data_IF_503315248069
#
_entry.id   IF_503315248069
#
_cell.length_a   1.000
_cell.length_b   1.000
_cell.length_c   1.000
_cell.angle_alpha   90.00
_cell.angle_beta   90.00
_cell.angle_gamma   90.00
#
_symmetry.space_group_name_H-M   'P 1'
#
loop_
_entity.id
_entity.type
_entity.pdbx_description
1 polymer ?
#
# COMPACT_ATOMS: atom_id res chain seq x y z
N UNK A 1 0.95 -14.68 -33.29
CA UNK A 1 1.76 -13.88 -32.05
C UNK A 1 1.03 -14.03 -30.61
N UNK A 2 -0.34 -13.26 -30.58
CA UNK A 2 -0.96 -13.53 -29.15
C UNK A 2 -1.34 -14.50 -28.66
N UNK A 3 -1.49 -15.35 -29.35
CA UNK A 3 -1.56 -16.67 -28.60
C UNK A 3 -0.69 -17.46 -28.27
N UNK A 4 0.67 -17.04 -28.44
CA UNK A 4 1.82 -17.37 -28.11
C UNK A 4 2.01 -17.10 -26.16
N UNK A 5 1.46 -15.63 -26.05
CA UNK A 5 1.84 -15.12 -24.37
C UNK A 5 0.59 -16.17 -23.71
N UNK A 6 -0.96 -16.51 -24.49
CA UNK A 6 -1.53 -16.91 -23.55
C UNK A 6 -1.41 -18.81 -23.18
N UNK A 7 -0.87 -19.03 -24.15
CA UNK A 7 0.29 -20.33 -24.01
C UNK A 7 1.26 -20.63 -23.08
N UNK A 8 2.39 -19.70 -23.27
CA UNK A 8 3.46 -19.55 -22.79
C UNK A 8 3.18 -19.51 -21.01
N UNK A 9 1.96 -18.81 -20.43
CA UNK A 9 1.79 -18.56 -19.53
C UNK A 9 0.41 -19.69 -18.81
N UNK A 10 -0.32 -20.30 -19.80
CA UNK A 10 -0.90 -21.76 -19.27
C UNK A 10 0.22 -22.85 -19.20
N UNK A 11 1.45 -22.88 -20.05
CA UNK A 11 2.75 -23.97 -19.74
C UNK A 11 3.29 -23.20 -18.47
N UNK A 12 3.52 -21.95 -17.72
CA UNK A 12 4.33 -22.19 -16.99
C UNK A 12 5.26 -21.80 -17.13
N UNK A 13 5.65 -21.36 -18.78
CA UNK A 13 7.02 -20.79 -19.50
C UNK A 13 7.15 -18.80 -19.07
N UNK A 14 7.84 -19.00 -17.48
CA UNK A 14 7.88 -17.84 -17.20
C UNK A 14 9.31 -17.23 -17.91
N UNK A 15 9.75 -17.48 -18.41
CA UNK A 15 11.40 -16.88 -19.18
C UNK A 15 10.86 -16.63 -20.06
N UNK A 16 10.22 -17.37 -21.28
CA UNK A 16 9.81 -16.87 -22.76
C UNK A 16 8.61 -16.06 -22.75
N UNK A 17 7.56 -16.12 -21.55
CA UNK A 17 6.42 -15.39 -21.30
C UNK A 17 7.06 -14.22 -21.40
N UNK A 18 7.91 -13.59 -20.04
CA UNK A 18 8.60 -12.60 -19.79
C UNK A 18 9.35 -11.78 -20.62
N UNK A 19 10.23 -12.77 -21.45
CA UNK A 19 10.83 -12.56 -23.06
C UNK A 19 10.03 -11.25 -23.59
N UNK A 20 8.68 -12.31 -23.87
CA UNK A 20 7.96 -11.67 -25.02
C UNK A 20 7.22 -10.54 -24.53
N UNK A 21 6.62 -10.54 -23.51
CA UNK A 21 5.78 -8.95 -22.98
C UNK A 21 6.35 -7.56 -22.37
N UNK A 22 8.05 -8.27 -22.02
CA UNK A 22 9.42 -6.97 -22.19
C UNK A 22 9.06 -6.63 -23.90
N UNK A 23 9.03 -7.11 -24.35
CA UNK A 23 9.14 -6.26 -26.46
C UNK A 23 8.01 -5.94 -26.06
N UNK A 24 6.98 -6.27 -26.34
CA UNK A 24 5.08 -6.24 -26.58
C UNK A 24 4.57 -6.06 -24.92
N UNK A 25 4.54 -5.04 -24.55
CA UNK A 25 4.11 -5.05 -22.80
C UNK A 25 2.48 -4.78 -23.04
N UNK A 26 1.56 -4.33 -23.73
CA UNK A 26 0.64 -3.98 -24.22
C UNK A 26 -0.07 -6.01 -24.07
N UNK A 27 0.74 -6.68 -23.94
CA UNK A 27 -0.21 -7.97 -24.31
C UNK A 27 0.17 -8.50 -22.50
N UNK A 28 0.67 -7.94 -21.40
CA UNK A 28 0.65 -8.27 -20.06
C UNK A 28 -0.97 -8.90 -20.06
N UNK A 29 -1.74 -8.53 -20.03
CA UNK A 29 -3.15 -8.30 -20.33
C UNK A 29 -4.23 -9.21 -21.03
N UNK A 30 -3.72 -9.72 -21.98
CA UNK A 30 -4.09 -10.58 -22.85
C UNK A 30 -4.85 -11.80 -22.59
N UNK A 31 -5.86 -12.09 -22.63
CA UNK A 31 -6.87 -13.24 -21.99
C UNK A 31 -6.83 -14.53 -22.67
N UNK A 32 -6.90 -15.67 -22.66
CA UNK A 32 -7.15 -16.79 -23.26
C UNK A 32 -8.21 -17.32 -23.64
N UNK A 33 -8.90 -17.48 -24.32
CA UNK A 33 -10.15 -18.22 -25.25
C UNK A 33 -10.20 -20.02 -24.64
N UNK A 34 -11.28 -19.85 -24.11
CA UNK A 34 -12.75 -19.13 -23.81
C UNK A 34 -12.93 -19.14 -22.33
N UNK A 35 -11.47 -19.18 -21.73
CA UNK A 35 -11.70 -19.24 -19.75
C UNK A 35 -11.39 -17.67 -19.55
N UNK A 36 -10.42 -16.61 -20.36
CA UNK A 36 -10.44 -15.73 -20.31
C UNK A 36 -8.72 -15.52 -19.02
N UNK A 37 -8.08 -16.59 -19.28
CA UNK A 37 -6.85 -16.37 -18.29
C UNK A 37 -6.12 -15.23 -18.78
N UNK A 38 -5.86 -14.24 -17.76
CA UNK A 38 -4.30 -13.42 -18.69
C UNK A 38 -2.89 -13.94 -17.89
N UNK A 39 -1.73 -13.66 -17.78
CA UNK A 39 -0.74 -13.93 -17.55
C UNK A 39 -0.41 -14.25 -15.93
N UNK A 40 -1.00 -13.30 -15.23
CA UNK A 40 -1.19 -13.15 -13.50
C UNK A 40 -2.14 -13.95 -13.14
N UNK A 41 -3.48 -14.44 -13.89
CA UNK A 41 -4.23 -15.48 -13.32
C UNK A 41 -3.16 -16.94 -13.50
N UNK A 42 -3.02 -17.06 -14.39
CA UNK A 42 -2.12 -18.41 -14.55
C UNK A 42 -0.76 -18.40 -13.13
N UNK A 43 0.07 -17.16 -13.41
CA UNK A 43 0.99 -17.12 -12.44
C UNK A 43 0.38 -17.32 -10.99
N UNK A 44 -1.00 -16.57 -10.78
CA UNK A 44 -1.83 -17.37 -9.70
C UNK A 44 -1.84 -18.36 -9.14
N UNK A 45 -2.72 -19.14 -10.60
CA UNK A 45 -2.94 -20.90 -10.74
C UNK A 45 -2.06 -22.09 -10.19
N UNK A 46 -0.71 -21.57 -11.38
CA UNK A 46 0.76 -22.47 -10.92
C UNK A 46 1.15 -22.33 -9.94
N UNK A 47 0.66 -21.25 -8.81
CA UNK A 47 1.77 -20.47 -8.15
C UNK A 47 3.31 -20.16 -7.86
N UNK A 48 3.13 -19.48 -8.46
CA UNK A 48 4.15 -18.48 -9.61
C UNK A 48 5.90 -18.37 -8.29
N UNK A 49 6.53 -18.07 -8.53
CA UNK A 49 7.45 -17.28 -7.14
C UNK A 49 7.37 -16.13 -7.49
N UNK A 50 7.77 -15.48 -6.35
CA UNK A 50 7.32 -14.18 -5.81
C UNK A 50 8.68 -13.48 -7.15
N UNK A 51 9.39 -13.09 -7.92
CA UNK A 51 10.42 -12.55 -8.82
C UNK A 51 9.41 -12.47 -10.31
N UNK A 52 8.47 -13.35 -10.11
CA UNK A 52 8.04 -14.20 -11.52
C UNK A 52 6.48 -13.01 -11.72
N UNK A 53 5.88 -12.64 -10.73
CA UNK A 53 4.58 -12.28 -9.60
C UNK A 53 4.71 -10.82 -9.56
N UNK A 54 5.76 -10.79 -9.10
CA UNK A 54 6.64 -9.01 -8.82
C UNK A 54 6.77 -8.52 -10.17
N UNK A 55 7.55 -9.03 -11.28
CA UNK A 55 8.02 -8.80 -12.48
C UNK A 55 6.30 -8.53 -13.42
N UNK A 56 5.45 -9.82 -13.47
CA UNK A 56 4.16 -9.47 -14.13
C UNK A 56 3.56 -8.28 -13.54
N UNK A 57 3.47 -7.79 -12.02
CA UNK A 57 2.57 -6.83 -11.91
C UNK A 57 3.66 -5.37 -12.24
N UNK A 58 5.23 -5.66 -11.92
CA UNK A 58 5.85 -4.47 -13.03
C UNK A 58 5.79 -4.03 -14.13
N UNK A 59 5.17 -5.22 -14.68
CA UNK A 59 4.98 -4.68 -16.16
C UNK A 59 3.77 -4.37 -16.44
N UNK A 60 3.45 -3.77 -15.74
CA UNK A 60 1.39 -3.45 -15.64
C UNK A 60 0.48 -4.68 -15.50
N UNK A 61 0.52 -6.05 -15.24
CA UNK A 61 -0.38 -6.61 -15.05
C UNK A 61 -1.56 -6.14 -14.17
N UNK A 62 -2.97 -6.42 -14.51
CA UNK A 62 -3.68 -6.12 -13.46
C UNK A 62 -4.28 -6.84 -12.51
N UNK A 63 -4.10 -7.25 -11.47
CA UNK A 63 -4.77 -7.57 -10.37
C UNK A 63 -6.24 -7.52 -10.05
N UNK A 64 -6.59 -6.94 -10.39
CA UNK A 64 -8.43 -7.03 -10.47
C UNK A 64 -8.86 -7.59 -11.44
N UNK A 65 -8.14 -7.82 -12.69
CA UNK A 65 -8.88 -8.18 -13.87
C UNK A 65 -9.53 -9.50 -13.69
N UNK A 66 -10.86 -9.94 -13.95
CA UNK A 66 -11.64 -11.04 -13.84
C UNK A 66 -11.04 -11.91 -14.90
N UNK A 67 -11.22 -13.15 -14.76
CA UNK A 67 -11.26 -13.92 -15.56
C UNK A 67 -12.95 -14.17 -15.95
N UNK A 68 -13.21 -14.79 -17.87
CA UNK A 68 -14.80 -14.62 -18.48
C UNK A 68 -15.62 -15.83 -17.80
N UNK A 69 -14.37 -16.88 -17.38
CA UNK A 69 -15.63 -18.08 -17.03
C UNK A 69 -15.73 -18.06 -15.96
N UNK A 70 -15.35 -17.59 -14.62
CA UNK A 70 -15.73 -18.08 -13.92
C UNK A 70 -15.56 -16.69 -12.92
N UNK A 71 -15.37 -15.65 -13.67
CA UNK A 71 -15.23 -14.50 -12.67
C UNK A 71 -14.67 -14.15 -11.29
N UNK A 72 -12.91 -14.99 -11.55
CA UNK A 72 -12.56 -14.63 -10.60
C UNK A 72 -11.40 -14.07 -10.82
N UNK A 73 -10.43 -13.13 -9.70
CA UNK A 73 -9.17 -12.48 -9.90
C UNK A 73 -8.19 -13.10 -9.43
N UNK A 74 -6.83 -12.60 -9.87
CA UNK A 74 -5.69 -13.26 -9.65
C UNK A 74 -5.92 -14.00 -7.74
N UNK A 75 -6.18 -12.53 -7.13
CA UNK A 75 -6.35 -13.38 -5.58
C UNK A 75 -6.93 -14.32 -5.16
N UNK A 76 -8.31 -14.33 -5.95
CA UNK A 76 -9.38 -15.23 -5.47
C UNK A 76 -8.89 -16.74 -5.83
N UNK A 77 -8.08 -17.10 -7.37
CA UNK A 77 -7.55 -17.67 -8.05
C UNK A 77 -6.61 -18.76 -7.01
N UNK A 78 -5.51 -17.58 -6.90
CA UNK A 78 -4.38 -17.84 -5.62
C UNK A 78 -5.05 -18.49 -3.83
N UNK A 79 -5.91 -18.04 -3.41
CA UNK A 79 -6.46 -18.57 -2.63
C UNK A 79 -7.04 -19.77 -2.93
N UNK A 80 -7.50 -19.93 -4.00
CA UNK A 80 -8.40 -21.10 -3.91
C UNK A 80 -7.49 -22.72 -4.43
N UNK A 81 -6.43 -22.07 -5.22
CA UNK A 81 -5.33 -22.94 -5.13
C UNK A 81 -3.92 -23.62 -4.90
N UNK A 82 -3.66 -21.94 -3.94
CA UNK A 82 -2.79 -22.04 -3.16
C UNK A 82 -2.68 -21.36 -2.01
N UNK A 83 -3.68 -22.08 -0.84
CA UNK A 83 -4.44 -21.39 0.31
C UNK A 83 -3.40 -21.27 1.31
N UNK A 84 -1.97 -22.13 1.39
CA UNK A 84 -0.93 -21.84 2.56
C UNK A 84 0.04 -20.41 1.77
N UNK A 85 -0.05 -20.20 0.63
CA UNK A 85 0.94 -19.03 -0.21
C UNK A 85 0.47 -17.66 0.44
N UNK A 86 0.23 -17.33 1.66
CA UNK A 86 0.33 -15.79 2.14
C UNK A 86 1.24 -14.78 1.83
N UNK A 87 1.86 -15.11 0.86
CA UNK A 87 2.85 -14.38 0.64
C UNK A 87 2.46 -13.80 -1.01
N UNK A 88 1.92 -14.83 -1.98
CA UNK A 88 1.25 -14.62 -2.84
C UNK A 88 0.17 -13.97 -2.91
N UNK A 89 -0.77 -14.10 -1.85
CA UNK A 89 -2.34 -13.28 -1.46
C UNK A 89 -1.78 -12.06 -0.74
N UNK A 90 -1.20 -11.89 -0.38
CA UNK A 90 -0.15 -10.31 -0.18
C UNK A 90 -0.27 -10.08 -1.30
N UNK A 91 0.48 -10.36 -2.24
CA UNK A 91 1.03 -9.89 -3.45
C UNK A 91 -0.17 -9.27 -4.50
N UNK A 92 -1.05 -9.99 -4.62
CA UNK A 92 -2.13 -10.10 -5.45
C UNK A 92 -3.06 -8.91 -4.92
N UNK A 93 -3.01 -8.57 -4.16
CA UNK A 93 -4.33 -7.51 -3.18
C UNK A 93 -4.00 -6.29 -4.48
N UNK A 94 -5.34 -6.44 -5.21
CA UNK A 94 -5.66 -5.59 -6.16
C UNK A 94 -6.30 -4.14 -5.96
N UNK A 95 -6.00 -3.68 -5.19
CA UNK A 95 -6.40 -1.89 -4.70
C UNK A 95 -5.25 -1.00 -4.44
N UNK A 96 -5.33 -0.05 -4.50
CA UNK A 96 -4.06 0.84 -3.59
C UNK A 96 -4.93 2.18 -3.54
N UNK A 97 -4.36 2.33 -1.88
CA UNK A 97 -5.57 3.08 -1.04
C UNK A 97 -4.48 4.84 -1.50
N UNK A 98 -5.61 5.73 -0.60
CA UNK A 98 -5.40 7.08 -1.29
C UNK A 98 -3.79 7.64 -0.76
N UNK A 99 -3.80 7.12 0.08
CA UNK A 99 -1.67 7.57 0.33
C UNK A 99 -0.88 6.58 -0.26
N UNK A 100 -1.26 5.27 -0.63
CA UNK A 100 -0.32 4.85 -1.88
C UNK A 100 -0.46 5.40 -3.17
N UNK A 101 -1.88 5.96 -3.97
CA UNK A 101 -1.50 7.00 -4.52
C UNK A 101 -1.09 8.12 -5.01
N UNK A 102 -1.10 8.90 -3.73
CA UNK A 102 -0.46 10.05 -3.74
C UNK A 102 0.87 10.12 -3.19
N UNK A 103 1.52 8.80 -2.55
CA UNK A 103 3.10 8.85 -2.73
C UNK A 103 3.31 7.75 -4.37
N UNK A 104 2.33 7.45 -4.96
CA UNK A 104 3.15 7.24 -6.43
C UNK A 104 3.02 8.21 -7.11
N UNK A 105 1.94 9.48 -7.02
CA UNK A 105 1.83 11.11 -7.59
C UNK A 105 3.29 11.06 -7.59
N UNK A 106 3.67 11.50 -6.35
CA UNK A 106 4.44 12.34 -5.76
C UNK A 106 6.04 11.35 -6.34
N UNK A 107 6.23 10.48 -6.56
CA UNK A 107 7.37 9.70 -6.97
C UNK A 107 7.60 10.12 -8.24
N UNK A 108 6.50 9.63 -9.35
CA UNK A 108 6.29 10.25 -11.16
C UNK A 108 6.50 11.20 -11.10
N UNK A 109 6.02 12.48 -10.57
CA UNK A 109 6.06 13.51 -10.49
C UNK A 109 6.46 14.53 -9.45
N UNK A 110 8.15 14.33 -9.25
CA UNK A 110 9.21 14.46 -8.39
C UNK A 110 9.37 16.01 -8.77
N UNK A 111 9.22 16.30 -9.72
CA UNK A 111 9.56 17.48 -10.40
C UNK A 111 8.69 18.75 -9.97
N UNK A 112 7.51 17.99 -9.71
CA UNK A 112 6.21 18.91 -9.16
C UNK A 112 6.03 18.96 -7.36
N UNK A 113 7.21 18.00 -6.85
CA UNK A 113 7.33 18.43 -5.61
C UNK A 113 8.75 18.35 -4.79
N UNK A 114 9.47 19.05 -5.30
CA UNK A 114 11.12 19.36 -4.98
C UNK A 114 11.05 19.10 -3.43
N UNK A 115 12.58 18.80 -3.33
CA UNK A 115 12.30 18.87 -1.39
C UNK A 115 12.49 20.21 -0.80
N UNK A 116 12.77 20.73 -1.30
CA UNK A 116 13.03 22.57 -0.88
C UNK A 116 11.70 23.30 -1.19
N UNK A 117 10.40 22.42 -1.75
CA UNK A 117 9.46 23.72 -1.90
C UNK A 117 8.53 23.22 -0.78
N UNK A 118 7.61 23.97 -0.59
CA UNK A 118 6.39 24.19 0.46
C UNK A 118 5.71 23.41 -0.02
N UNK A 119 5.49 23.18 -1.68
CA UNK A 119 4.30 21.49 -1.18
C UNK A 119 4.62 20.62 -1.32
N UNK A 120 5.95 20.00 -1.24
CA UNK A 120 5.99 18.61 -0.57
C UNK A 120 5.54 18.55 0.74
N UNK A 121 5.79 19.64 1.49
CA UNK A 121 5.32 19.56 3.13
C UNK A 121 3.81 19.36 3.31
N UNK A 122 3.01 19.99 2.30
CA UNK A 122 1.70 19.92 2.45
C UNK A 122 1.21 18.15 1.91
N UNK A 123 2.01 18.04 0.64
CA UNK A 123 1.54 16.62 0.35
C UNK A 123 2.05 15.58 0.92
N UNK A 124 3.22 15.69 1.82
CA UNK A 124 3.21 14.25 2.79
C UNK A 124 2.68 14.75 4.45
N UNK A 125 1.82 15.92 4.43
CA UNK A 125 0.99 15.83 5.42
C UNK A 125 -0.77 15.43 5.04
N UNK A 126 -0.94 15.48 3.74
CA UNK A 126 -2.08 14.57 2.92
C UNK A 126 -1.85 13.27 2.65
N UNK A 127 -0.35 12.84 2.74
CA UNK A 127 -0.69 11.37 2.70
C UNK A 127 -0.59 10.74 4.33
N UNK A 128 -0.24 11.77 4.64
CA UNK A 128 -0.26 10.92 6.29
C UNK A 128 -1.70 10.95 6.44
N UNK A 129 -2.73 12.02 6.25
CA UNK A 129 -4.29 11.95 6.59
C UNK A 129 -4.79 11.38 5.85
N UNK A 130 -4.61 11.53 4.59
CA UNK A 130 -4.98 9.92 3.74
C UNK A 130 -4.61 8.52 4.38
N UNK A 131 -3.54 8.15 5.01
CA UNK A 131 -3.47 6.89 5.58
C UNK A 131 -3.53 6.54 7.10
N UNK A 132 -4.35 7.54 8.01
CA UNK A 132 -5.28 7.54 9.17
C UNK A 132 -6.47 7.00 8.84
N UNK A 133 -6.95 6.74 7.25
CA UNK A 133 -8.24 6.22 6.76
C UNK A 133 -8.14 4.85 7.13
N UNK A 134 -8.71 4.37 7.75
CA UNK A 134 -8.66 2.68 7.48
C UNK A 134 -9.72 2.07 6.72
N UNK A 135 -10.81 2.91 5.68
CA UNK A 135 -11.61 2.87 4.90
C UNK A 135 -11.07 2.62 3.39
N UNK A 136 -11.60 1.28 2.78
CA UNK A 136 -10.72 0.75 1.79
C UNK A 136 -11.41 1.93 0.87
N UNK A 137 -10.77 2.67 -0.32
CA UNK A 137 -12.14 3.07 -1.51
C UNK A 137 -12.83 2.46 -2.05
N UNK A 138 -14.21 2.68 -1.30
CA UNK A 138 -15.21 2.29 -2.35
C UNK A 138 -15.23 3.06 -3.35
N UNK A 139 -15.50 1.90 -4.52
CA UNK A 139 -15.58 2.94 -5.78
C UNK A 139 -16.59 3.77 -6.18
N UNK A 140 -17.46 4.73 -4.84
CA UNK A 140 -18.01 5.63 -5.40
C UNK A 140 -17.35 6.97 -4.54
N UNK A 141 -16.38 6.62 -3.96
CA UNK A 141 -15.14 7.90 -3.70
C UNK A 141 -15.31 9.02 -4.03
N UNK A 142 -16.26 10.23 -3.75
CA UNK A 142 -15.91 11.39 -4.47
C UNK A 142 -14.86 12.40 -4.06
N UNK A 143 -13.66 11.88 -5.14
CA UNK A 143 -12.09 12.58 -4.63
C UNK A 143 -12.25 13.95 -4.23
N UNK A 144 -12.83 14.74 -4.96
CA UNK A 144 -12.63 15.97 -5.05
C UNK A 144 -13.22 16.87 -3.99
N UNK A 145 -14.41 16.27 -3.48
CA UNK A 145 -14.79 16.50 -1.64
C UNK A 145 -13.75 15.69 -0.57
N UNK A 146 -13.08 14.51 -1.44
CA UNK A 146 -12.07 14.15 -0.18
C UNK A 146 -10.95 15.16 -0.55
N UNK A 147 -10.24 15.53 -1.17
CA UNK A 147 -9.11 16.49 -1.59
C UNK A 147 -9.32 17.34 -0.92
N UNK A 148 -10.50 18.09 -1.48
CA UNK A 148 -10.64 19.44 -0.45
C UNK A 148 -10.46 19.68 1.39
N UNK A 149 -11.61 18.10 1.62
CA UNK A 149 -11.72 18.07 3.35
C UNK A 149 -10.09 17.60 3.66
N UNK A 150 -9.31 17.05 3.44
CA UNK A 150 -8.04 16.39 3.71
C UNK A 150 -6.74 17.61 3.38
N UNK A 151 -6.63 18.51 2.14
CA UNK A 151 -6.33 19.88 2.29
C UNK A 151 -6.89 20.80 3.00
N UNK A 152 -8.22 20.96 3.57
CA UNK A 152 -8.60 21.86 4.70
C UNK A 152 -8.09 21.31 5.98
N UNK A 153 -7.59 19.91 6.31
CA UNK A 153 -7.42 18.89 7.50
C UNK A 153 -6.39 19.94 8.12
N UNK A 154 -5.59 19.63 6.60
CA UNK A 154 -3.98 19.99 7.04
C UNK A 154 -3.27 21.61 6.96
N UNK A 155 -4.38 22.32 6.12
CA UNK A 155 -3.92 23.56 6.02
C UNK A 155 -4.81 24.57 6.36
N UNK A 156 -5.58 24.27 7.35
CA UNK A 156 -7.14 24.75 7.76
C UNK A 156 -7.45 25.60 6.73
N UNK A 157 -7.30 25.78 5.79
CA UNK A 157 -8.08 26.32 4.48
C UNK A 157 -8.83 25.82 3.35
N UNK A 158 -10.03 26.26 2.69
CA UNK A 158 -10.87 25.57 2.05
C UNK A 158 -10.31 25.84 0.73
N UNK A 159 -10.16 24.50 0.16
CA UNK A 159 -9.72 24.24 -1.06
C UNK A 159 -10.39 25.23 -2.08
N UNK A 160 -11.50 25.29 -2.25
CA UNK A 160 -12.95 26.31 -2.91
C UNK A 160 -12.31 27.76 -2.68
N UNK A 161 -10.91 28.81 -2.01
CA UNK A 161 -10.60 29.24 -2.25
C UNK A 161 -10.15 30.27 -3.31
N UNK A 162 -10.52 31.26 -3.58
CA UNK A 162 -10.08 32.63 -4.62
C UNK A 162 -8.73 33.14 -4.33
N UNK A 163 -8.31 32.93 -3.21
CA UNK A 163 -6.70 33.75 -3.29
C UNK A 163 -5.59 32.62 -3.32
N UNK A 164 -4.36 33.34 -3.71
CA UNK A 164 -3.78 32.25 -3.45
C UNK A 164 -2.84 32.07 -1.99
N UNK A 165 -2.43 30.55 -1.70
CA UNK A 165 -2.44 30.22 -0.61
C UNK A 165 -1.49 30.46 0.27
N UNK A 166 -0.54 31.46 1.24
CA UNK A 166 0.44 31.44 2.23
C UNK A 166 0.13 30.51 3.33
N UNK A 167 0.49 29.79 4.13
CA UNK A 167 0.64 29.75 5.59
C UNK A 167 1.95 29.63 6.06
N UNK A 168 1.82 30.02 7.38
CA UNK A 168 3.45 30.58 8.02
C UNK A 168 3.26 29.13 9.53
N UNK A 169 4.34 28.33 8.66
CA UNK A 169 4.30 27.07 10.67
C UNK A 169 5.14 28.01 11.54
N UNK A 170 5.59 29.25 11.52
CA UNK A 170 5.85 30.54 12.38
C UNK A 170 6.04 31.93 10.96
N UNK A 171 5.83 33.04 11.80
CA UNK A 171 6.10 34.43 11.22
C UNK A 171 7.08 34.23 10.02
N UNK A 172 8.48 33.51 10.61
CA UNK A 172 9.67 33.47 9.88
C UNK A 172 9.90 32.46 8.97
N UNK A 173 8.92 31.49 8.54
CA UNK A 173 8.59 30.40 7.98
C UNK A 173 7.57 30.56 6.95
N UNK A 174 7.26 31.25 5.88
CA UNK A 174 6.40 31.18 5.14
C UNK A 174 6.53 30.24 3.91
N UNK A 175 4.87 29.56 3.78
CA UNK A 175 4.70 28.50 3.05
C UNK A 175 3.61 28.77 2.35
N UNK A 176 4.06 28.92 0.50
CA UNK A 176 3.22 29.11 -0.15
C UNK A 176 3.01 28.16 -1.31
N UNK A 177 1.68 27.94 -1.99
CA UNK A 177 1.19 27.06 -2.68
C UNK A 177 0.38 27.61 -3.14
N UNK A 178 0.14 27.20 -4.61
CA UNK A 178 -1.07 28.22 -5.93
C UNK A 178 -1.76 26.72 -5.29
N UNK A 179 -3.14 27.27 -5.28
CA UNK A 179 -4.85 26.32 -4.74
C UNK A 179 -4.90 25.63 -5.90
N UNK A 180 -4.57 26.21 -7.23
CA UNK A 180 -5.50 26.07 -8.76
C UNK A 180 -4.51 24.33 -8.91
N UNK A 181 -2.78 24.24 -8.61
CA UNK A 181 -2.26 23.86 -8.25
C UNK A 181 -3.08 22.00 -7.96
N UNK A 182 -3.61 22.50 -6.52
CA UNK A 182 -4.54 21.16 -5.61
C UNK A 182 -5.57 20.83 -6.45
N UNK A 183 -6.37 21.82 -6.87
CA UNK A 183 -7.91 21.82 -7.26
C UNK A 183 -7.52 21.18 -8.56
N UNK A 184 -6.74 21.47 -9.50
CA UNK A 184 -6.54 21.22 -11.03
C UNK A 184 -5.91 20.15 -10.97
N UNK A 185 -4.34 20.21 -10.89
CA UNK A 185 -3.37 19.73 -11.27
C UNK A 185 -3.44 17.87 -10.45
N UNK A 186 -3.63 17.87 -8.89
CA UNK A 186 -3.36 17.23 -8.00
C UNK A 186 -4.50 16.44 -8.22
N UNK A 187 -6.01 17.15 -8.07
CA UNK A 187 -7.23 16.04 -8.76
C UNK A 187 -7.05 15.16 -9.53
N UNK A 188 -6.77 16.09 -11.19
CA UNK A 188 -6.93 15.24 -12.29
C UNK A 188 -5.69 14.32 -12.24
N UNK A 189 -4.19 13.97 -11.39
CA UNK A 189 -3.61 13.19 -11.09
C UNK A 189 -4.44 11.70 -10.25
N UNK A 190 -4.84 12.37 -9.44
CA UNK A 190 -5.29 11.13 -8.41
C UNK A 190 -6.92 10.54 -9.34
N UNK A 191 -7.06 10.80 -10.16
CA UNK A 191 -8.16 10.62 -10.57
C UNK A 191 -7.96 9.14 -11.82
N UNK A 192 -6.46 9.99 -12.59
CA UNK A 192 -6.01 9.03 -13.68
C UNK A 192 -5.19 7.85 -12.69
N UNK A 193 -4.35 8.19 -11.78
CA UNK A 193 -4.10 7.28 -10.87
C UNK A 193 -4.83 6.25 -10.14
N UNK A 194 -5.68 6.45 -9.74
CA UNK A 194 -7.18 5.53 -9.45
C UNK A 194 -7.68 4.85 -10.41
N UNK A 195 -7.81 5.18 -11.84
CA UNK A 195 -8.38 4.48 -12.75
C UNK A 195 -7.03 3.10 -13.13
N UNK A 196 -6.08 3.38 -12.97
CA UNK A 196 -5.17 2.57 -12.98
C UNK A 196 -4.51 1.42 -11.67
N UNK A 197 -5.59 1.70 -10.22
CA UNK A 197 -4.98 1.45 -9.18
C UNK A 197 -4.78 -0.08 -8.85
N UNK A 198 -5.19 -0.51 -9.92
CA UNK A 198 -5.30 -2.35 -9.89
C UNK A 198 -4.13 -2.72 -10.87
N UNK A 199 -3.40 -1.98 -11.52
CA UNK A 199 -1.85 -1.94 -12.38
C UNK A 199 -0.96 -1.37 -11.82
N UNK A 200 -1.02 -0.68 -10.83
CA UNK A 200 -0.18 -0.41 -9.96
C UNK A 200 0.67 -1.31 -8.94
N UNK A 201 2.15 -1.62 -9.10
CA UNK A 201 2.33 -2.41 -8.04
C UNK A 201 3.11 -1.72 -6.53
N UNK A 202 3.10 -2.36 -5.59
CA UNK A 202 4.13 -1.60 -4.19
C UNK A 202 5.52 -1.79 -5.24
N UNK A 203 6.00 -0.56 -5.47
CA UNK A 203 7.55 -0.67 -5.99
C UNK A 203 8.47 -0.38 -4.88
N UNK A 204 9.54 -0.68 -4.28
CA UNK A 204 10.60 -0.15 -3.73
C UNK A 204 10.99 1.32 -3.79
N UNK A 205 10.69 1.98 -4.83
CA UNK A 205 10.99 3.08 -4.67
C UNK A 205 9.93 4.46 -3.91
N UNK A 206 9.15 3.68 -3.50
CA UNK A 206 8.03 4.76 -3.05
C UNK A 206 7.06 3.69 -2.40
N UNK A 207 7.24 2.21 -1.46
CA UNK A 207 6.76 1.31 -0.77
C UNK A 207 7.23 2.26 0.82
N UNK A 208 6.64 2.08 1.61
CA UNK A 208 6.65 2.34 2.94
C UNK A 208 6.37 1.43 3.92
N UNK A 209 6.99 1.46 5.11
CA UNK A 209 6.83 0.50 6.21
C UNK A 209 5.05 0.25 6.79
N UNK A 210 4.42 1.42 6.45
CA UNK A 210 3.05 1.53 6.44
C UNK A 210 2.36 0.81 5.96
N UNK A 211 2.52 0.15 4.34
CA UNK A 211 2.07 -0.62 3.08
C UNK A 211 2.16 -2.06 3.75
N UNK A 212 2.89 -2.18 4.92
CA UNK A 212 3.34 -4.04 5.24
C UNK A 212 1.58 -4.30 6.26
N UNK A 213 1.18 -2.91 6.98
CA UNK A 213 -0.06 -3.10 7.83
C UNK A 213 -0.91 -3.37 7.02
N UNK A 214 -1.07 -3.78 5.96
CA UNK A 214 -2.28 -4.35 4.68
C UNK A 214 -2.34 -5.45 4.35
N UNK A 215 -2.80 -6.54 3.93
CA UNK A 215 -3.65 -6.66 4.54
C UNK A 215 -4.49 -6.30 6.46
N UNK A 216 -5.55 -6.14 7.10
CA UNK A 216 -5.01 -6.39 8.50
C UNK A 216 -4.82 -7.96 9.06
N UNK A 217 -4.43 -8.45 10.28
CA UNK A 217 -4.35 -9.33 10.61
C UNK A 217 -5.81 -10.11 10.95
N UNK A 218 -5.92 -11.74 11.08
CA UNK A 218 -6.87 -12.73 11.65
C UNK A 218 -7.25 -12.70 12.89
N UNK A 219 -6.25 -12.09 13.39
CA UNK A 219 -6.62 -11.90 14.99
C UNK A 219 -5.66 -11.03 15.38
N UNK A 220 -6.37 -10.57 17.03
CA UNK A 220 -5.79 -10.11 18.28
C UNK A 220 -5.48 -10.07 19.15
N UNK A 221 -4.88 -10.13 20.34
CA UNK A 221 -4.97 -10.15 21.43
C UNK A 221 -5.32 -9.27 22.82
N UNK A 222 -5.59 -8.34 22.34
CA UNK A 222 -6.71 -7.52 23.44
C UNK A 222 -7.00 -6.62 22.55
N UNK A 223 -7.55 -5.77 23.07
CA UNK A 223 -8.99 -4.96 22.06
C UNK A 223 -8.08 -3.42 22.12
N UNK A 224 -6.62 -3.14 22.67
CA UNK A 224 -6.07 -2.12 22.39
C UNK A 224 -5.11 -2.47 21.02
N UNK A 225 -4.60 -3.54 20.64
CA UNK A 225 -3.74 -4.19 19.61
C UNK A 225 -4.21 -3.71 18.36
N UNK A 226 -5.22 -3.10 17.94
CA UNK A 226 -6.35 -2.58 16.84
C UNK A 226 -5.64 -1.61 16.54
N UNK A 227 -5.84 -0.59 17.83
CA UNK A 227 -5.52 0.92 17.70
C UNK A 227 -3.91 1.17 17.88
N UNK A 228 -3.08 0.56 18.65
CA UNK A 228 -1.51 0.21 18.24
C UNK A 228 -1.28 0.22 17.05
N UNK A 229 -1.90 -0.84 16.33
CA UNK A 229 -1.93 -1.54 14.82
C UNK A 229 -2.42 -0.18 13.93
N UNK A 230 -3.05 0.56 14.45
CA UNK A 230 -3.67 1.90 13.41
C UNK A 230 -2.34 2.82 13.52
N UNK A 231 -2.68 2.96 14.49
CA UNK A 231 -1.06 4.31 14.91
C UNK A 231 0.16 3.93 14.64
N UNK A 232 0.70 2.89 14.63
CA UNK A 232 1.43 2.42 14.06
C UNK A 232 1.84 2.61 12.53
N UNK A 233 1.05 2.00 11.64
CA UNK A 233 0.80 2.19 10.58
C UNK A 233 0.76 3.92 10.26
N UNK A 234 0.19 4.92 10.87
CA UNK A 234 0.44 6.20 10.73
C UNK A 234 1.92 6.79 10.98
N UNK A 235 2.33 6.39 12.09
CA UNK A 235 3.58 6.86 12.33
C UNK A 235 4.91 6.38 11.90
N UNK A 236 4.38 5.25 10.87
CA UNK A 236 5.53 4.63 10.01
C UNK A 236 4.82 5.01 8.83
N UNK A 237 4.06 6.00 8.29
CA UNK A 237 3.36 6.10 6.88
C UNK A 237 4.72 6.88 5.60
N UNK A 238 5.59 7.44 6.00
CA UNK A 238 6.55 7.58 5.46
C UNK A 238 8.08 7.46 5.66
N UNK A 239 8.24 6.05 6.53
CA UNK A 239 9.68 5.37 6.61
C UNK A 239 9.35 4.36 5.77
N UNK A 240 11.17 4.30 4.60
CA UNK A 240 11.28 3.37 3.68
C UNK A 240 10.62 1.76 4.54
N UNK A 241 10.78 0.53 3.92
CA UNK A 241 11.16 -0.81 4.38
C UNK A 241 12.61 -0.59 4.04
N UNK A 242 13.07 -0.81 5.27
CA UNK A 242 15.03 -1.07 4.96
C UNK A 242 15.11 -2.66 4.43
N UNK A 243 15.83 -3.06 4.08
CA UNK A 243 16.65 -4.31 3.05
C UNK A 243 16.58 -5.11 4.39
N UNK A 244 17.62 -4.83 5.19
CA UNK A 244 17.75 -5.41 6.55
C UNK A 244 16.15 -5.78 7.56
N UNK A 245 15.92 -7.43 7.45
CA UNK A 245 15.17 -7.91 7.93
C UNK A 245 15.23 -7.29 9.92
N UNK A 246 16.35 -7.54 10.56
CA UNK A 246 16.63 -6.74 11.84
C UNK A 246 16.18 -5.19 11.66
N UNK A 247 16.86 -4.81 11.08
CA UNK A 247 16.62 -3.31 10.49
C UNK A 247 15.00 -2.98 10.50
N UNK A 248 14.25 -3.42 10.28
CA UNK A 248 12.62 -3.75 10.05
C UNK A 248 12.35 -4.03 11.34
N UNK A 249 12.92 -4.98 11.97
CA UNK A 249 12.49 -5.26 13.41
C UNK A 249 12.89 -4.31 13.96
N UNK A 250 14.09 -3.97 14.39
CA UNK A 250 14.17 -2.94 15.36
C UNK A 250 13.61 -1.37 15.12
N UNK A 251 13.33 -1.16 13.72
CA UNK A 251 12.32 -0.05 13.81
C UNK A 251 10.39 -0.06 14.21
N UNK A 252 10.01 -1.20 14.04
CA UNK A 252 8.75 -1.77 14.73
C UNK A 252 8.65 -1.88 16.14
N UNK A 253 10.03 -2.16 16.76
CA UNK A 253 9.82 -2.26 18.03
C UNK A 253 9.89 -0.82 18.92
N UNK A 254 10.81 -0.46 17.92
CA UNK A 254 11.07 1.13 18.59
C UNK A 254 9.65 2.01 18.47
N UNK A 255 9.01 2.05 17.51
CA UNK A 255 7.30 2.43 17.23
C UNK A 255 6.84 2.38 17.81
N UNK A 256 6.57 0.75 18.50
CA UNK A 256 5.83 -0.26 19.51
C UNK A 256 6.47 0.79 21.16
N UNK A 257 7.03 1.07 21.03
CA UNK A 257 8.46 1.42 22.94
C UNK A 257 7.50 3.40 22.33
N UNK A 258 7.79 3.98 21.39
CA UNK A 258 7.85 5.00 21.29
C UNK A 258 5.54 5.35 22.02
N UNK A 259 4.99 4.78 20.63
CA UNK A 259 3.59 4.83 21.08
C UNK A 259 3.25 4.38 22.47
N UNK A 260 3.80 3.29 22.86
CA UNK A 260 2.93 2.51 24.36
C UNK A 260 3.56 3.12 25.74
N UNK A 261 5.15 3.59 25.71
CA UNK A 261 6.09 3.65 26.34
C UNK A 261 6.56 2.33 27.28
N UNK A 262 6.22 1.25 26.42
CA UNK A 262 6.59 -0.13 27.25
C UNK A 262 7.21 -0.80 26.42
N UNK A 263 8.49 -0.93 26.66
CA UNK A 263 9.38 -1.79 25.98
C UNK A 263 9.05 -3.18 25.65
N UNK A 264 9.30 -3.64 24.63
CA UNK A 264 9.05 -4.95 24.19
C UNK A 264 10.07 -6.12 24.84
N UNK A 265 10.85 -5.99 24.98
CA UNK A 265 12.03 -6.89 25.30
C UNK A 265 11.79 -7.65 26.47
N UNK A 266 11.67 -9.25 26.12
CA UNK A 266 11.85 -10.02 27.17
C UNK A 266 10.86 -9.48 28.60
N UNK A 267 9.21 -8.71 27.94
CA UNK A 267 7.93 -8.81 28.59
C UNK A 267 6.88 -9.65 28.62
N UNK A 268 6.60 -10.75 29.74
CA UNK A 268 5.19 -11.14 29.60
C UNK A 268 4.17 -10.32 29.79
N UNK A 269 2.79 -10.51 29.48
CA UNK A 269 1.39 -9.92 29.82
C UNK A 269 1.29 -8.69 28.84
N UNK A 270 0.45 -7.68 29.62
CA UNK A 270 0.29 -6.49 28.54
C UNK A 270 0.27 -5.33 29.26
N UNK A 271 0.33 -3.95 28.50
CA UNK A 271 0.49 -2.73 28.80
C UNK A 271 -0.79 -1.74 28.61
N UNK A 272 -1.73 -1.83 29.60
CA UNK A 272 -3.33 -0.41 29.35
C UNK A 272 -2.30 0.53 28.67
N UNK A 273 -3.14 0.80 27.89
CA UNK A 273 -3.02 2.86 27.19
C UNK A 273 -4.03 2.89 27.41
N UNK A 274 -4.73 3.71 27.61
CA UNK A 274 -5.71 4.75 28.45
C UNK A 274 -6.33 5.42 27.35
N UNK A 275 -5.85 6.18 26.06
CA UNK A 275 -6.27 6.51 25.13
C UNK A 275 -6.90 5.46 24.42
N UNK A 276 -6.66 4.14 24.41
CA UNK A 276 -7.21 2.94 23.12
C UNK A 276 -8.49 2.18 24.61
N UNK A 277 -9.01 2.84 25.43
CA UNK A 277 -9.65 1.84 26.29
C UNK A 277 -11.56 3.12 26.00
N UNK A 278 -12.17 2.21 25.40
CA UNK A 278 -13.31 2.10 25.05
C UNK A 278 -14.38 1.41 25.95
N UNK A 279 -14.10 1.39 27.27
CA UNK A 279 -14.90 0.54 28.35
C UNK A 279 -15.41 -1.49 27.95
N UNK A 280 -15.44 -2.09 29.35
CA UNK A 280 -15.37 -3.23 29.88
C UNK A 280 -14.03 -3.49 30.06
N UNK A 281 -13.66 -4.89 30.31
CA UNK A 281 -12.83 -5.85 31.04
C UNK A 281 -11.88 -5.45 29.55
N UNK A 282 -10.28 -5.66 29.48
CA UNK A 282 -9.20 -5.64 29.14
C UNK A 282 -9.33 -4.57 27.79
N UNK A 283 -10.09 -3.13 28.06
CA UNK A 283 -10.36 -2.34 27.35
C UNK A 283 -8.52 -1.56 27.48
N UNK A 284 -8.45 -1.19 26.28
CA UNK A 284 -7.16 -0.51 26.19
C UNK A 284 -5.95 -1.52 26.31
N UNK A 285 -6.15 -2.77 27.04
CA UNK A 285 -5.01 -3.52 26.38
C UNK A 285 -3.89 -3.87 25.46
N UNK A 286 -2.78 -3.95 25.85
CA UNK A 286 -2.30 -4.43 24.49
C UNK A 286 -1.14 -5.78 24.95
N UNK A 287 -1.31 -6.90 24.19
CA UNK A 287 -0.19 -7.83 24.41
C UNK A 287 1.20 -8.03 23.66
N UNK A 288 1.86 -7.91 25.06
CA UNK A 288 3.55 -8.12 24.55
C UNK A 288 3.56 -9.13 23.68
N UNK A 289 2.95 -10.61 24.15
CA UNK A 289 3.48 -11.85 23.47
C UNK A 289 2.61 -11.85 22.05
N UNK A 290 1.79 -10.85 21.95
CA UNK A 290 0.71 -11.11 20.43
C UNK A 290 1.84 -9.67 19.79
N UNK A 291 2.44 -8.60 20.23
CA UNK A 291 3.10 -8.19 19.29
C UNK A 291 4.58 -8.64 18.93
N UNK A 292 5.40 -9.23 20.26
CA UNK A 292 6.63 -10.04 19.52
C UNK A 292 6.81 -11.41 18.59
N UNK A 293 5.45 -12.23 19.37
CA UNK A 293 5.69 -13.55 18.49
C UNK A 293 4.86 -13.57 16.93
N UNK A 294 3.62 -12.70 17.22
CA UNK A 294 2.83 -12.77 16.07
C UNK A 294 2.96 -10.88 14.91
N UNK A 295 2.54 -10.11 15.69
CA UNK A 295 2.39 -9.08 14.48
C UNK A 295 3.74 -8.47 14.00
N UNK A 296 4.49 -8.00 14.85
CA UNK A 296 6.15 -7.94 14.59
C UNK A 296 6.43 -8.79 13.41
N UNK A 297 6.69 -10.16 13.49
CA UNK A 297 6.85 -10.78 12.73
C UNK A 297 6.47 -11.12 11.42
N UNK A 298 4.95 -10.97 11.16
CA UNK A 298 4.02 -10.68 10.08
C UNK A 298 4.23 -9.28 9.52
N UNK A 299 4.69 -8.63 9.53
CA UNK A 299 5.25 -7.15 9.29
C UNK A 299 6.45 -7.74 8.50
N UNK A 300 7.47 -8.20 9.55
CA UNK A 300 8.84 -8.15 8.60
C UNK A 300 8.61 -9.53 7.52
N UNK A 301 7.77 -10.31 7.51
CA UNK A 301 7.65 -11.12 6.97
C UNK A 301 7.28 -10.62 5.49
N UNK A 302 6.09 -10.14 5.50
CA UNK A 302 5.72 -9.26 4.40
C UNK A 302 6.75 -8.75 3.67
N UNK A 303 7.57 -7.73 4.59
CA UNK A 303 8.81 -6.58 3.96
C UNK A 303 9.43 -8.03 3.17
N UNK A 304 9.66 -9.03 3.43
CA UNK A 304 10.59 -10.18 2.96
C UNK A 304 9.71 -10.59 1.71
N UNK A 305 8.79 -10.65 1.49
CA UNK A 305 8.14 -11.34 0.66
C UNK A 305 8.04 -9.73 -0.46
N UNK A 306 7.55 -8.72 -0.59
CA UNK A 306 7.78 -7.37 -1.28
C UNK A 306 9.39 -7.27 -1.56
N UNK A 307 9.97 -7.71 -0.81
CA UNK A 307 11.63 -7.74 -1.41
C UNK A 307 11.81 -9.16 -2.36
N UNK A 308 11.44 -10.48 -1.93
CA UNK A 308 11.22 -11.13 -2.99
C UNK A 308 10.97 -10.99 -3.73
N UNK A 309 9.66 -10.09 -4.50
CA UNK A 309 8.82 -9.45 -5.47
C UNK A 309 9.83 -8.00 -6.52
N UNK A 310 10.36 -7.74 -5.75
CA UNK A 310 11.20 -6.75 -6.21
C UNK A 310 12.71 -7.02 -6.77
N UNK A 311 13.09 -8.75 -6.64
CA UNK A 311 14.03 -9.07 -7.72
C UNK A 311 13.97 -9.03 -9.00
N UNK A 312 14.61 -8.71 -10.31
CA UNK A 312 14.36 -9.15 -10.94
C UNK A 312 14.42 -10.81 -11.19
N UNK A 313 13.83 -11.02 -12.41
CA UNK A 313 14.21 -12.50 -12.85
C UNK A 313 14.06 -12.83 -14.25
#
# INVERSE_FOLDING_TARGET
MNHQVTDLARMGNWPGLLHLVRATPDWINLTSEPKGYAPLHQAAWHGADLPVVGELLRLGADAALKTRSKQQSPLEIAREKHPARDDLHFLLTPRRTLAQLMRKIIFDNDHLFPLANDRRVVADAIVATFQANVFHLDDDVDLEMRLAAVFQAVTTLPLENDEDFRFYVREEMPFSSDLDFWRINILHLLEHYRAMSSTIPLAAEWAVIADLFEPLPSSWGFRGDPYLWLEMRYALCHAPIPEDREALRRRLVSAFTALTGASLDGREGHVVIERFARGGMSSGGISFETWNEKLIPLLVERASWLHGSWRRF
#
